data_IF_691235072292
#
_entry.id   IF_691235072292
#
_cell.length_a   1.000
_cell.length_b   1.000
_cell.length_c   1.000
_cell.angle_alpha   90.00
_cell.angle_beta   90.00
_cell.angle_gamma   90.00
#
_symmetry.space_group_name_H-M   'P 1'
#
loop_
_entity.id
_entity.type
_entity.pdbx_description
1 polymer ?
#
# COMPACT_ATOMS: atom_id res chain seq x y z
N UNK A 1 -8.05 -4.78 17.79
CA UNK A 1 -7.93 -4.14 16.65
C UNK A 1 -8.24 -3.92 15.39
N UNK A 2 -9.87 -3.70 15.07
CA UNK A 2 -10.70 -4.85 14.03
C UNK A 2 -10.85 -4.29 12.55
N UNK A 3 -9.63 -3.26 12.22
CA UNK A 3 -9.91 -2.43 11.08
C UNK A 3 -8.51 -2.89 9.99
N UNK A 4 -7.40 -3.88 10.31
CA UNK A 4 -6.66 -3.77 9.55
C UNK A 4 -6.25 -4.89 8.94
N UNK A 5 -6.52 -5.34 7.82
CA UNK A 5 -6.61 -6.32 6.56
C UNK A 5 -4.92 -6.43 5.63
N UNK A 6 -4.85 -7.73 6.04
CA UNK A 6 -4.12 -8.31 4.78
C UNK A 6 -4.18 -8.19 3.36
N UNK A 7 -3.85 -7.35 2.32
CA UNK A 7 -4.22 -7.47 1.33
C UNK A 7 -2.93 -7.25 0.31
N UNK A 8 -2.69 -7.69 -0.71
CA UNK A 8 -2.02 -8.03 -1.73
C UNK A 8 -2.00 -6.73 -2.92
N UNK A 9 -1.47 -6.88 -3.16
CA UNK A 9 -1.20 -5.13 -4.40
C UNK A 9 -0.11 -5.68 -5.63
N UNK A 10 -0.45 -5.69 -6.58
CA UNK A 10 0.44 -5.77 -8.00
C UNK A 10 1.22 -4.28 -8.10
N UNK A 11 2.26 -4.52 -8.05
CA UNK A 11 3.09 -2.92 -8.16
C UNK A 11 3.91 -3.25 -9.57
N UNK A 12 3.82 -2.49 -10.68
CA UNK A 12 3.87 -2.41 -11.78
C UNK A 12 5.49 -2.10 -11.99
N UNK A 13 5.20 -0.96 -11.28
CA UNK A 13 7.09 -0.73 -11.13
C UNK A 13 8.10 -1.75 -11.38
N UNK A 14 7.88 -2.46 -10.31
CA UNK A 14 8.68 -3.47 -9.79
C UNK A 14 8.25 -5.11 -10.27
N UNK A 15 7.17 -5.06 -10.73
CA UNK A 15 6.19 -6.39 -11.31
C UNK A 15 6.40 -7.20 -10.30
N UNK A 16 6.30 -7.21 -9.03
CA UNK A 16 5.60 -8.07 -8.17
C UNK A 16 4.44 -7.75 -7.40
N UNK A 17 4.04 -8.86 -6.51
CA UNK A 17 3.35 -8.63 -5.26
C UNK A 17 3.63 -8.28 -3.99
N UNK A 18 3.29 -7.16 -3.98
CA UNK A 18 3.62 -6.42 -2.34
C UNK A 18 2.31 -6.56 -1.13
N UNK A 19 2.69 -7.77 -0.23
CA UNK A 19 1.47 -7.87 0.72
C UNK A 19 1.93 -6.50 1.95
N UNK A 20 0.58 -6.23 2.23
CA UNK A 20 0.39 -4.54 3.22
C UNK A 20 -0.47 -4.97 4.32
N UNK A 21 -0.46 -4.67 5.34
CA UNK A 21 -1.66 -4.78 6.71
C UNK A 21 -2.08 -3.16 6.19
N UNK A 22 -2.86 -3.04 5.78
CA UNK A 22 -3.82 -2.08 5.73
C UNK A 22 -5.17 -1.65 6.42
N UNK A 23 -5.58 -0.53 6.73
CA UNK A 23 -6.73 -0.53 6.75
C UNK A 23 -7.70 -0.09 5.92
N UNK A 24 -8.75 0.79 6.05
CA UNK A 24 -10.23 0.44 5.24
C UNK A 24 -9.81 1.62 5.02
N UNK A 25 -9.27 2.90 5.40
CA UNK A 25 -9.06 4.45 5.44
C UNK A 25 -7.78 4.44 4.26
N UNK A 26 -6.35 3.78 4.62
CA UNK A 26 -5.55 3.07 3.44
C UNK A 26 -5.78 3.02 2.28
N UNK A 27 -7.26 1.81 2.16
CA UNK A 27 -7.41 1.45 1.11
C UNK A 27 -8.16 2.14 -0.30
N UNK A 28 -8.57 3.54 0.85
CA UNK A 28 -9.29 4.49 -0.07
C UNK A 28 -8.43 5.84 -0.83
N UNK A 29 -7.21 5.86 0.02
CA UNK A 29 -5.89 6.80 -0.22
C UNK A 29 -4.90 5.94 -1.42
N UNK A 30 -5.00 4.58 -1.39
CA UNK A 30 -4.71 3.89 -2.57
C UNK A 30 -5.71 3.47 -3.81
N UNK A 31 -6.64 3.77 -3.97
CA UNK A 31 -7.82 4.10 -4.74
C UNK A 31 -7.79 5.05 -5.55
N UNK A 32 -7.76 6.53 -4.94
CA UNK A 32 -7.54 7.51 -5.32
C UNK A 32 -6.10 8.18 -5.83
N UNK A 33 -4.73 7.88 -5.26
CA UNK A 33 -3.68 8.36 -5.48
C UNK A 33 -2.88 7.06 -6.45
N UNK A 34 -3.32 6.25 -6.23
CA UNK A 34 -2.58 4.94 -6.92
C UNK A 34 -1.70 4.29 -6.07
N UNK A 35 -1.28 2.85 -6.43
CA UNK A 35 -0.47 2.30 -5.55
C UNK A 35 1.18 2.65 -5.48
N UNK A 36 1.34 3.08 -6.65
CA UNK A 36 2.84 3.14 -6.68
C UNK A 36 3.28 4.54 -6.18
N UNK A 37 1.86 5.72 -6.19
CA UNK A 37 2.57 6.67 -5.15
C UNK A 37 2.37 6.38 -3.66
N UNK A 38 1.35 5.64 -3.00
CA UNK A 38 1.33 5.13 -2.07
C UNK A 38 2.85 4.61 -1.38
N UNK A 39 2.88 3.39 -2.21
CA UNK A 39 4.85 2.81 -2.35
C UNK A 39 5.34 3.96 -1.77
N UNK A 40 5.69 4.55 -2.94
CA UNK A 40 6.47 5.95 -3.11
C UNK A 40 6.75 6.91 -2.00
N UNK A 41 5.65 7.13 -0.84
CA UNK A 41 5.35 7.82 0.39
C UNK A 41 5.45 6.96 1.52
N UNK A 42 5.67 6.13 1.55
CA UNK A 42 5.74 4.74 2.77
C UNK A 42 7.16 4.45 2.45
N UNK A 43 7.76 4.62 0.96
CA UNK A 43 9.45 4.87 1.48
C UNK A 43 10.50 5.37 1.78
N UNK A 44 9.39 7.03 0.93
CA UNK A 44 9.82 8.23 1.94
C UNK A 44 9.75 8.27 2.86
N UNK A 45 8.35 7.79 3.73
CA UNK A 45 8.37 7.75 5.14
C UNK A 45 9.27 6.77 6.02
N UNK A 46 9.97 5.78 5.63
CA UNK A 46 11.14 4.95 5.94
C UNK A 46 10.33 3.67 6.36
N UNK A 47 9.25 3.40 5.93
CA UNK A 47 8.56 2.26 6.45
C UNK A 47 8.95 1.23 5.76
N UNK A 48 8.93 -0.05 6.46
CA UNK A 48 9.70 -1.27 5.51
C UNK A 48 8.15 -1.79 4.98
N UNK A 49 8.03 -1.87 3.76
CA UNK A 49 7.84 -2.50 3.06
C UNK A 49 7.97 -3.83 2.43
#
# INVERSE_FOLDING_TARGET
MPNLQNKKFWVESENRWVSLKITNAALRTIDKLGIDAVIAKMKAEGKKV
#
